data_IF_391247695333
#
_entry.id   IF_391247695333
#
_cell.length_a   1.000
_cell.length_b   1.000
_cell.length_c   1.000
_cell.angle_alpha   90.00
_cell.angle_beta   90.00
_cell.angle_gamma   90.00
#
_symmetry.space_group_name_H-M   'P 1'
#
loop_
_entity.id
_entity.type
_entity.pdbx_description
1 polymer ?
#
# COMPACT_ATOMS: atom_id res chain seq x y z
N UNK A 1 17.40 -11.50 -17.61
CA UNK A 1 17.41 -9.91 -16.20
C UNK A 1 16.38 -10.68 -14.98
N UNK A 2 17.19 -10.92 -14.05
CA UNK A 2 15.91 -11.68 -13.34
C UNK A 2 15.39 -10.99 -12.65
N UNK A 3 13.97 -10.80 -12.60
CA UNK A 3 12.52 -10.02 -12.30
C UNK A 3 12.95 -9.97 -10.59
N UNK A 4 12.78 -8.69 -10.05
CA UNK A 4 12.77 -8.42 -9.36
C UNK A 4 11.52 -8.85 -8.31
N UNK A 5 11.42 -9.84 -7.28
CA UNK A 5 10.60 -10.12 -6.75
C UNK A 5 10.11 -9.44 -4.90
N UNK A 6 9.20 -8.86 -4.96
CA UNK A 6 8.90 -8.21 -3.81
C UNK A 6 8.10 -9.62 -2.78
N UNK A 7 7.76 -9.12 -1.77
CA UNK A 7 6.57 -9.52 -0.72
C UNK A 7 5.60 -8.79 -0.32
N UNK A 8 4.78 -8.71 -0.49
CA UNK A 8 3.48 -8.02 0.11
C UNK A 8 3.63 -8.36 2.10
N UNK A 9 3.41 -7.24 2.75
CA UNK A 9 3.07 -7.68 4.07
C UNK A 9 1.88 -6.42 4.33
N UNK A 10 0.67 -7.19 4.65
CA UNK A 10 -0.69 -6.72 5.02
C UNK A 10 -0.62 -6.49 6.53
N UNK A 11 -0.53 -5.14 6.97
CA UNK A 11 -1.11 -4.77 8.55
C UNK A 11 -2.89 -5.48 8.85
N UNK A 12 -3.04 -5.76 9.82
CA UNK A 12 -4.07 -6.25 9.66
C UNK A 12 -5.64 -5.43 9.71
N UNK A 13 -5.86 -4.23 10.19
CA UNK A 13 -6.44 -3.37 9.63
C UNK A 13 -6.53 -3.32 8.08
N UNK A 14 -5.55 -3.64 7.25
CA UNK A 14 -6.04 -3.23 5.89
C UNK A 14 -6.33 -5.02 4.72
N UNK A 15 -5.93 -6.24 5.96
CA UNK A 15 -6.78 -7.15 5.10
C UNK A 15 -8.33 -7.24 6.02
N UNK A 16 -8.75 -7.02 7.19
CA UNK A 16 -9.85 -6.49 7.21
C UNK A 16 -10.67 -5.56 6.24
N UNK A 17 -10.17 -4.05 5.81
CA UNK A 17 -10.32 -3.62 4.89
C UNK A 17 -10.50 -4.49 3.62
N UNK A 18 -9.77 -4.74 3.09
CA UNK A 18 -9.73 -5.59 1.51
C UNK A 18 -11.03 -6.72 2.09
N UNK A 19 -10.66 -7.37 2.83
CA UNK A 19 -11.73 -8.79 3.40
C UNK A 19 -13.76 -8.03 3.22
N UNK A 20 -13.81 -6.73 3.27
CA UNK A 20 -14.93 -6.26 3.47
C UNK A 20 -15.53 -5.71 2.56
N UNK A 21 -14.18 -5.94 1.14
CA UNK A 21 -15.08 -5.60 0.05
C UNK A 21 -15.58 -6.59 -0.79
N UNK A 22 -16.27 -6.01 -2.23
CA UNK A 22 -17.07 -7.18 -2.99
C UNK A 22 -15.57 -8.03 -3.71
N UNK A 23 -15.78 -9.15 -3.83
CA UNK A 23 -15.49 -9.99 -4.79
C UNK A 23 -14.55 -9.46 -6.03
N UNK A 24 -14.90 -8.69 -6.70
CA UNK A 24 -14.29 -8.06 -7.96
C UNK A 24 -13.67 -6.82 -7.82
N UNK A 25 -14.00 -6.11 -6.59
CA UNK A 25 -12.77 -4.85 -5.92
C UNK A 25 -11.52 -5.86 -5.18
N UNK A 26 -11.66 -7.02 -4.51
CA UNK A 26 -10.64 -7.66 -3.98
C UNK A 26 -9.80 -7.69 -5.13
N UNK A 27 -10.47 -8.30 -6.47
CA UNK A 27 -9.32 -9.00 -7.49
C UNK A 27 -8.24 -7.82 -7.82
N UNK A 28 -9.33 -6.98 -8.07
CA UNK A 28 -8.21 -5.72 -8.58
C UNK A 28 -7.33 -5.35 -7.89
N UNK A 29 -7.48 -5.30 -6.40
CA UNK A 29 -6.54 -4.80 -5.61
C UNK A 29 -5.12 -6.04 -5.67
N UNK A 30 -5.60 -6.95 -5.75
CA UNK A 30 -4.69 -8.33 -5.34
C UNK A 30 -3.76 -8.11 -7.02
N UNK A 31 -4.18 -8.24 -8.22
CA UNK A 31 -3.92 -7.86 -9.53
C UNK A 31 -2.53 -6.54 -9.65
N UNK A 32 -2.94 -5.81 -8.88
CA UNK A 32 -2.09 -4.59 -8.71
C UNK A 32 -1.06 -4.69 -7.81
N UNK A 33 -1.38 -5.63 -7.02
CA UNK A 33 -0.40 -6.00 -5.85
C UNK A 33 0.75 -6.97 -6.26
N UNK A 34 0.12 -7.64 -6.76
CA UNK A 34 0.59 -8.79 -7.61
C UNK A 34 1.48 -7.93 -8.61
N UNK A 35 1.35 -7.16 -9.30
CA UNK A 35 2.18 -6.42 -10.28
C UNK A 35 3.42 -5.69 -9.42
N UNK A 36 2.84 -5.41 -8.23
CA UNK A 36 4.24 -4.43 -7.38
C UNK A 36 5.39 -5.82 -6.52
N UNK A 37 4.46 -6.53 -6.59
CA UNK A 37 5.56 -8.00 -6.02
C UNK A 37 6.25 -8.77 -7.47
N UNK A 38 5.78 -8.40 -8.65
CA UNK A 38 6.90 -8.79 -9.53
C UNK A 38 7.72 -7.92 -10.24
N UNK A 39 7.71 -6.48 -9.51
CA UNK A 39 8.84 -5.40 -9.64
C UNK A 39 8.14 -4.50 -10.78
N UNK A 40 6.67 -4.78 -11.54
CA UNK A 40 6.40 -3.92 -12.54
C UNK A 40 5.50 -2.53 -11.77
N UNK A 41 6.31 -1.57 -10.87
CA UNK A 41 5.74 -0.22 -10.38
C UNK A 41 5.62 0.45 -11.86
N UNK A 42 5.54 0.42 -12.91
CA UNK A 42 5.56 1.52 -14.07
C UNK A 42 4.37 1.25 -14.56
N UNK A 43 3.34 -0.48 -13.62
CA UNK A 43 2.11 -0.57 -14.63
C UNK A 43 1.12 -0.56 -13.63
N UNK A 44 1.45 -0.15 -12.44
CA UNK A 44 0.26 0.61 -11.29
C UNK A 44 0.90 2.18 -10.67
N UNK A 45 -0.47 2.57 -10.15
CA UNK A 45 -0.42 4.43 -9.96
C UNK A 45 0.24 4.55 -8.73
N UNK A 46 1.16 5.26 -8.63
CA UNK A 46 1.91 5.31 -7.43
C UNK A 46 2.04 6.38 -6.98
N UNK A 47 1.84 7.35 -6.17
CA UNK A 47 2.02 8.35 -5.88
C UNK A 47 3.09 9.17 -4.43
N UNK A 48 3.64 9.48 -4.74
CA UNK A 48 4.84 9.63 -3.34
C UNK A 48 3.85 10.18 -2.60
N UNK A 49 3.77 10.43 -1.07
CA UNK A 49 3.16 11.27 -0.21
C UNK A 49 3.87 11.68 0.86
N UNK A 50 4.81 11.52 1.50
CA UNK A 50 6.17 11.64 2.28
C UNK A 50 6.96 10.39 2.79
N UNK A 51 8.21 10.97 2.28
CA UNK A 51 9.22 9.68 2.03
C UNK A 51 9.19 9.63 3.82
N UNK A 52 9.55 8.32 3.70
CA UNK A 52 9.22 6.74 3.14
C UNK A 52 7.84 6.42 2.30
N UNK A 53 6.80 6.63 2.99
CA UNK A 53 5.47 6.39 2.42
C UNK A 53 4.90 6.93 1.47
N UNK A 54 4.55 6.14 0.48
CA UNK A 54 3.61 6.22 -1.08
C UNK A 54 2.67 5.85 -0.71
N UNK A 55 1.55 5.74 -2.04
CA UNK A 55 0.49 5.67 -2.06
C UNK A 55 0.21 4.65 -3.23
N UNK A 56 -0.17 3.70 -3.08
CA UNK A 56 -0.76 3.24 -4.34
C UNK A 56 -2.75 3.14 -4.49
N UNK A 57 -2.77 3.69 -5.68
CA UNK A 57 -3.82 4.02 -5.98
C UNK A 57 -4.43 3.09 -6.94
N UNK A 58 -6.10 2.47 -6.10
CA UNK A 58 -6.78 1.29 -7.02
C UNK A 58 -8.32 1.83 -7.21
N UNK A 59 -8.70 2.68 -8.26
CA UNK A 59 -9.82 3.08 -7.92
C UNK A 59 -10.14 4.27 -7.03
N UNK A 60 -11.05 3.84 -6.10
CA UNK A 60 -11.46 4.95 -4.98
C UNK A 60 -10.41 4.76 -3.72
N UNK A 61 -9.49 3.33 -3.87
CA UNK A 61 -9.15 2.89 -2.70
C UNK A 61 -7.82 3.41 -2.90
N UNK A 62 -7.24 3.72 -1.50
CA UNK A 62 -5.83 4.22 -1.51
C UNK A 62 -5.47 3.83 -0.34
N UNK A 63 -4.15 2.78 -0.68
CA UNK A 63 -3.25 2.14 0.46
C UNK A 63 -1.86 2.71 0.26
N UNK A 64 -2.06 3.06 1.89
CA UNK A 64 -0.40 3.58 2.46
C UNK A 64 0.82 2.71 2.37
N UNK A 65 1.31 2.42 1.90
CA UNK A 65 2.42 1.85 2.03
C UNK A 65 3.91 2.34 2.43
N UNK A 66 5.26 1.25 2.81
CA UNK A 66 6.15 1.93 2.36
C UNK A 66 7.08 0.53 1.76
N UNK A 67 8.60 0.60 1.40
CA UNK A 67 9.26 -0.50 1.04
C UNK A 67 10.34 -0.78 2.12
N UNK A 68 11.05 -1.62 2.25
CA UNK A 68 11.80 -1.85 3.40
C UNK A 68 12.95 -3.33 2.83
N UNK A 69 14.01 -2.97 2.16
CA UNK A 69 14.40 -4.14 1.35
C UNK A 69 13.46 -4.96 0.27
N UNK A 70 13.37 -6.24 0.48
CA UNK A 70 12.26 -6.65 -0.68
C UNK A 70 11.00 -6.65 0.26
N UNK A 71 10.63 -6.32 1.17
CA UNK A 71 9.12 -6.34 1.46
C UNK A 71 8.21 -4.79 1.22
N UNK A 72 6.99 -4.82 0.87
CA UNK A 72 6.47 -4.07 0.80
C UNK A 72 5.23 -3.82 1.69
N UNK A 73 5.22 -2.85 2.86
CA UNK A 73 4.50 -2.78 4.07
C UNK A 73 2.87 -2.29 4.00
N UNK A 74 2.02 -2.47 3.57
CA UNK A 74 0.77 -2.03 3.05
C UNK A 74 0.43 -1.86 5.06
N UNK A 75 -0.37 -0.65 5.11
CA UNK A 75 0.43 -0.15 6.70
C UNK A 75 -1.15 0.56 6.94
N UNK A 76 -1.93 1.05 5.95
CA UNK A 76 -3.35 1.40 5.92
C UNK A 76 -3.74 1.70 4.69
N UNK A 77 -5.02 1.04 5.06
CA UNK A 77 -6.46 1.58 3.66
C UNK A 77 -7.49 2.30 3.68
N UNK A 78 -7.86 2.75 2.89
CA UNK A 78 -9.19 3.59 3.06
C UNK A 78 -9.88 4.29 1.82
N UNK A 79 -11.24 4.58 1.67
CA UNK A 79 -12.07 4.91 0.53
C UNK A 79 -11.64 6.60 0.56
N UNK A 80 -10.77 6.87 -0.54
CA UNK A 80 -10.76 8.69 -1.10
C UNK A 80 -12.21 9.30 -0.70
N UNK A 81 -12.28 10.26 0.44
CA UNK A 81 -13.17 11.01 0.92
C UNK A 81 -13.22 12.21 0.22
N UNK A 82 -11.87 12.99 0.35
CA UNK A 82 -11.46 14.27 0.27
C UNK A 82 -10.33 14.28 -0.86
N UNK A 83 -10.15 15.44 -1.19
CA UNK A 83 -9.24 15.64 -2.87
C UNK A 83 -7.69 15.43 -2.00
N UNK A 84 -7.15 15.79 -1.02
CA UNK A 84 -5.64 15.13 -0.25
C UNK A 84 -5.95 14.08 0.46
N UNK A 85 -4.93 13.33 0.94
CA UNK A 85 -4.80 12.15 1.73
C UNK A 85 -4.94 12.81 3.39
N UNK A 86 -5.35 12.48 3.75
CA UNK A 86 -5.76 13.39 5.47
C UNK A 86 -4.74 13.45 6.47
N UNK A 87 -4.01 14.31 7.14
CA UNK A 87 -2.50 14.21 7.31
C UNK A 87 -2.27 12.90 8.64
N UNK A 88 -3.52 12.94 9.83
CA UNK A 88 -3.96 11.72 10.33
C UNK A 88 -3.36 10.37 9.92
N UNK A 89 -3.97 10.03 8.67
CA UNK A 89 -3.33 8.90 8.13
C UNK A 89 -1.94 8.91 7.73
N UNK A 90 -1.37 9.61 7.31
CA UNK A 90 -0.02 9.86 7.22
C UNK A 90 1.09 10.03 8.16
N UNK A 91 0.88 10.15 9.36
CA UNK A 91 1.17 10.29 10.94
C UNK A 91 1.02 8.85 11.21
N UNK A 92 0.22 7.97 10.94
CA UNK A 92 -0.48 7.00 11.40
C UNK A 92 1.13 5.91 10.69
N UNK A 93 0.40 5.98 9.25
CA UNK A 93 1.66 5.61 8.76
C UNK A 93 3.30 5.62 8.55
N UNK A 94 3.91 6.57 9.15
CA UNK A 94 4.66 6.72 9.59
C UNK A 94 5.21 6.13 11.09
N UNK A 95 4.58 7.02 12.25
CA UNK A 95 4.61 5.88 13.47
C UNK A 95 4.89 4.44 13.17
N UNK A 96 4.12 3.40 12.42
CA UNK A 96 4.19 2.76 12.05
C UNK A 96 5.68 2.18 11.45
N UNK A 97 6.02 2.87 10.18
CA UNK A 97 7.12 2.67 9.55
C UNK A 97 8.47 2.64 10.83
N UNK A 98 8.29 3.43 11.29
CA UNK A 98 9.28 3.90 12.79
C UNK A 98 9.47 2.29 13.65
N UNK A 99 8.58 1.72 13.84
CA UNK A 99 8.21 0.87 14.69
C UNK A 99 8.71 -0.86 14.14
N UNK A 100 8.36 -0.50 12.74
CA UNK A 100 8.94 -1.30 12.16
C UNK A 100 10.27 -1.69 11.37
N UNK A 101 11.09 -0.14 11.73
CA UNK A 101 12.32 0.07 10.85
C UNK A 101 13.57 -0.01 11.85
N UNK A 102 12.78 0.82 12.85
CA UNK A 102 14.12 1.24 14.08
C UNK A 102 14.33 0.41 15.32
N UNK A 103 14.51 -1.05 15.07
CA UNK A 103 14.61 -2.17 15.86
C UNK A 103 16.21 -2.28 16.41
#
# INVERSE_FOLDING_TARGET
MTKAHYKSVFLDKVKTFIKNLREGEQGKIAAQVQMMCDGEFGLVYIRPIRSPIKELIVDKYRFLFFMEKQFIYFVHAFIKKTQKTPIREIEYAEKVYKKLTQK
#
